data_IF_653096679465
#
_entry.id   IF_653096679465
#
_cell.length_a   1.000
_cell.length_b   1.000
_cell.length_c   1.000
_cell.angle_alpha   90.00
_cell.angle_beta   90.00
_cell.angle_gamma   90.00
#
_symmetry.space_group_name_H-M   'P 1'
#
loop_
_entity.id
_entity.type
_entity.pdbx_description
1 polymer ?
#
# COMPACT_ATOMS: atom_id res chain seq x y z
N UNK A 1 20.15 -15.23 23.77
CA UNK A 1 19.32 -14.95 22.66
C UNK A 1 19.43 -13.51 22.06
N UNK A 2 20.55 -13.18 21.29
CA UNK A 2 20.12 -11.47 20.71
C UNK A 2 19.09 -11.45 20.28
N UNK A 3 18.37 -10.01 20.76
CA UNK A 3 17.06 -9.61 20.40
C UNK A 3 17.73 -8.50 18.97
N UNK A 4 17.29 -9.03 17.81
CA UNK A 4 17.33 -8.29 16.62
C UNK A 4 16.43 -7.21 16.89
N UNK A 5 15.82 -6.29 17.29
CA UNK A 5 14.92 -5.43 16.83
C UNK A 5 14.93 -4.04 16.52
N UNK A 6 14.16 -3.02 15.80
CA UNK A 6 13.77 -2.16 15.67
C UNK A 6 12.77 -1.57 16.37
N UNK A 7 12.94 -0.48 17.39
CA UNK A 7 12.08 0.26 18.22
C UNK A 7 12.17 2.18 17.47
N UNK A 8 11.32 1.95 16.73
CA UNK A 8 10.86 3.61 16.55
C UNK A 8 9.73 4.14 16.36
N UNK A 9 8.89 3.73 17.85
CA UNK A 9 7.67 4.14 18.52
C UNK A 9 7.58 5.22 19.19
N UNK A 10 6.10 5.66 19.25
CA UNK A 10 6.06 6.88 19.89
C UNK A 10 6.97 8.32 19.42
N UNK A 11 7.50 8.44 18.03
CA UNK A 11 7.35 9.24 17.22
C UNK A 11 6.59 10.21 16.47
N UNK A 12 7.37 11.06 15.89
CA UNK A 12 6.44 11.91 14.81
C UNK A 12 6.99 11.86 13.30
N UNK A 13 7.45 10.26 13.14
CA UNK A 13 7.78 9.86 11.42
C UNK A 13 6.66 9.67 11.18
N UNK A 14 6.19 10.46 9.86
CA UNK A 14 5.68 10.32 8.69
C UNK A 14 5.76 9.98 7.12
N UNK A 15 4.93 10.04 6.29
CA UNK A 15 5.29 9.62 4.91
C UNK A 15 4.66 7.90 4.88
N UNK A 16 5.15 7.57 3.85
CA UNK A 16 4.85 6.03 3.70
C UNK A 16 6.00 5.20 4.10
N UNK A 17 5.88 3.48 4.82
CA UNK A 17 6.85 2.88 5.08
C UNK A 17 7.76 2.25 4.22
N UNK A 18 9.00 2.46 3.97
CA UNK A 18 9.86 2.00 2.81
C UNK A 18 9.55 0.34 2.41
N UNK A 19 9.26 0.41 1.27
CA UNK A 19 9.40 -1.07 0.65
C UNK A 19 10.85 -2.00 0.74
N UNK A 20 11.63 -1.59 1.33
CA UNK A 20 13.17 -1.95 1.71
C UNK A 20 13.40 -2.57 2.99
N UNK A 21 12.56 -1.84 4.30
CA UNK A 21 12.17 -2.55 5.26
C UNK A 21 11.68 -4.16 5.44
N UNK A 22 11.64 -4.40 4.21
CA UNK A 22 11.11 -6.11 4.06
C UNK A 22 12.32 -6.83 4.32
N UNK A 23 14.04 -6.32 3.32
CA UNK A 23 14.62 -6.93 3.20
C UNK A 23 15.16 -7.38 4.83
N UNK A 24 15.06 -6.78 5.56
CA UNK A 24 15.44 -7.14 7.15
C UNK A 24 14.97 -8.37 7.90
N UNK A 25 15.48 -9.62 6.59
CA UNK A 25 14.99 -11.04 6.85
C UNK A 25 14.70 -11.23 8.30
N UNK A 26 16.47 -11.01 9.24
CA UNK A 26 16.87 -11.58 10.16
C UNK A 26 16.47 -10.44 11.61
N UNK A 27 15.19 -10.02 11.24
CA UNK A 27 14.53 -8.95 12.39
C UNK A 27 13.54 -9.75 12.67
N UNK A 28 14.05 -9.87 14.46
CA UNK A 28 12.71 -10.63 15.05
C UNK A 28 11.66 -9.30 15.80
N UNK A 29 11.77 -8.10 15.81
CA UNK A 29 10.72 -7.30 16.60
C UNK A 29 10.67 -5.64 15.70
N UNK A 30 9.66 -5.59 14.85
CA UNK A 30 9.57 -4.34 14.40
C UNK A 30 8.36 -3.26 15.15
N UNK A 31 8.69 -2.17 15.59
CA UNK A 31 7.57 -1.49 16.36
C UNK A 31 7.83 -0.51 15.97
N UNK A 32 6.88 0.17 15.10
CA UNK A 32 6.72 1.51 14.50
C UNK A 32 5.81 1.75 15.13
N UNK A 33 4.50 1.48 16.18
CA UNK A 33 3.15 2.23 16.55
C UNK A 33 3.76 3.65 17.14
N UNK A 34 2.38 4.50 17.58
CA UNK A 34 2.50 5.59 17.25
C UNK A 34 3.40 6.86 16.97
N UNK A 35 2.99 6.95 15.33
CA UNK A 35 3.73 7.20 14.78
C UNK A 35 2.47 8.07 13.28
N UNK A 36 2.87 8.90 12.66
CA UNK A 36 2.45 9.40 11.42
C UNK A 36 2.57 8.87 10.19
N UNK A 37 2.41 7.37 10.28
CA UNK A 37 2.80 6.45 8.84
C UNK A 37 1.57 6.83 7.99
N UNK A 38 1.26 7.12 6.75
CA UNK A 38 0.78 7.01 5.53
C UNK A 38 0.61 6.12 4.76
N UNK A 39 -0.30 5.86 3.81
CA UNK A 39 -0.07 4.97 2.59
C UNK A 39 -0.25 3.20 3.26
N UNK A 40 -0.03 2.59 2.28
CA UNK A 40 -0.01 1.11 2.70
C UNK A 40 0.82 -0.01 3.49
N UNK A 41 0.48 -0.86 4.06
CA UNK A 41 1.67 -1.94 4.78
C UNK A 41 2.13 -2.27 3.88
N UNK A 42 3.49 -2.47 3.61
CA UNK A 42 4.40 -3.11 2.03
C UNK A 42 4.07 -4.86 2.18
N UNK A 43 3.62 -4.89 1.17
CA UNK A 43 3.45 -6.82 0.73
C UNK A 43 5.12 -7.07 1.15
N UNK A 44 6.07 -5.82 1.02
CA UNK A 44 7.25 -7.02 1.37
C UNK A 44 7.67 -7.50 2.84
N UNK A 45 6.86 -6.71 3.66
CA UNK A 45 7.40 -7.36 5.40
C UNK A 45 6.92 -9.01 5.25
N UNK A 46 6.08 -9.48 3.93
CA UNK A 46 6.21 -11.00 4.13
C UNK A 46 7.55 -11.51 3.83
N UNK A 47 8.56 -10.88 3.46
CA UNK A 47 10.09 -11.04 3.92
C UNK A 47 10.75 -10.95 5.30
N UNK A 48 9.92 -10.75 6.25
CA UNK A 48 10.83 -10.90 7.27
C UNK A 48 10.24 -11.92 8.32
N UNK A 49 11.10 -13.24 7.77
CA UNK A 49 10.73 -14.68 7.86
C UNK A 49 11.09 -15.05 9.52
N UNK A 50 12.30 -13.82 10.52
CA UNK A 50 12.28 -14.61 11.72
C UNK A 50 11.44 -13.24 12.61
N UNK A 51 10.20 -12.22 11.94
CA UNK A 51 9.64 -12.08 12.78
C UNK A 51 8.87 -12.35 13.59
N UNK A 52 8.66 -12.21 15.08
CA UNK A 52 8.29 -12.57 16.14
C UNK A 52 6.97 -11.18 16.95
N UNK A 53 7.36 -10.22 16.46
CA UNK A 53 6.51 -8.96 16.69
C UNK A 53 6.64 -7.71 15.92
N UNK A 54 5.18 -7.48 15.50
CA UNK A 54 5.10 -6.51 14.30
C UNK A 54 3.98 -5.40 14.72
N UNK A 55 4.41 -4.46 15.52
CA UNK A 55 3.29 -3.40 15.94
C UNK A 55 3.38 -2.12 15.06
N UNK A 56 2.46 -1.92 13.99
CA UNK A 56 2.41 -0.85 13.52
C UNK A 56 1.14 0.24 13.44
N UNK A 57 0.84 -0.05 14.72
CA UNK A 57 -0.77 0.88 15.93
C UNK A 57 -0.59 1.98 15.91
N UNK A 58 -1.83 2.16 15.80
CA UNK A 58 -1.58 4.38 16.21
C UNK A 58 -0.86 5.47 15.01
N UNK A 59 -1.21 4.81 13.70
CA UNK A 59 -0.80 5.85 12.55
C UNK A 59 -1.89 6.05 11.63
N UNK A 60 -1.94 6.65 10.48
CA UNK A 60 -2.36 6.66 9.60
C UNK A 60 -2.46 5.67 8.06
N UNK A 61 -1.80 4.84 8.60
CA UNK A 61 -1.77 3.75 7.43
C UNK A 61 -3.24 3.32 7.04
N UNK A 62 -3.76 3.01 5.48
CA UNK A 62 -4.77 3.01 4.99
C UNK A 62 -4.38 1.79 4.07
N UNK A 63 -5.58 1.30 3.10
CA UNK A 63 -5.52 0.12 2.25
C UNK A 63 -6.25 -1.04 3.57
N UNK A 64 -5.64 -2.15 2.33
CA UNK A 64 -5.57 -3.22 3.45
C UNK A 64 -4.70 -4.23 3.89
N UNK A 65 -4.95 -4.81 4.64
CA UNK A 65 -3.97 -5.91 5.41
C UNK A 65 -3.13 -6.64 4.21
N UNK A 66 -2.27 -6.68 3.71
CA UNK A 66 -1.46 -7.70 2.59
C UNK A 66 -1.87 -9.00 3.09
N UNK A 67 -2.36 -9.87 2.15
CA UNK A 67 -2.81 -10.99 2.39
C UNK A 67 -1.09 -12.22 2.69
N UNK A 68 -0.49 -11.65 1.99
CA UNK A 68 1.16 -12.41 1.68
C UNK A 68 1.57 -12.20 3.48
N UNK A 69 0.75 -11.28 4.11
CA UNK A 69 2.27 -11.24 5.77
C UNK A 69 1.25 -12.87 6.67
N UNK A 70 0.25 -13.57 5.96
CA UNK A 70 -0.14 -14.77 6.29
C UNK A 70 1.12 -15.80 6.23
N UNK A 71 2.32 -15.61 5.52
CA UNK A 71 3.50 -16.67 4.95
C UNK A 71 4.34 -16.45 6.45
N UNK A 72 3.98 -15.43 7.70
CA UNK A 72 5.07 -15.09 8.76
C UNK A 72 4.47 -16.23 9.45
N UNK A 73 5.09 -17.31 9.63
CA UNK A 73 4.85 -18.36 10.74
C UNK A 73 5.40 -17.92 12.31
N UNK A 74 6.35 -17.40 12.31
CA UNK A 74 6.83 -16.89 13.67
C UNK A 74 6.00 -16.16 14.45
N UNK A 75 5.81 -15.18 13.77
CA UNK A 75 4.91 -13.74 13.85
C UNK A 75 3.60 -14.31 14.91
N UNK A 76 4.58 -13.60 16.59
CA UNK A 76 3.31 -14.44 17.17
C UNK A 76 2.55 -13.13 18.33
N UNK A 77 3.28 -11.39 18.15
CA UNK A 77 2.74 -10.37 18.64
C UNK A 77 2.36 -9.31 16.99
N UNK A 78 1.18 -9.51 16.80
CA UNK A 78 0.81 -8.10 15.95
C UNK A 78 0.03 -7.07 15.86
N UNK A 79 -0.02 -6.12 15.71
CA UNK A 79 -1.05 -4.73 16.03
C UNK A 79 -1.14 -4.24 14.62
N UNK A 80 -2.13 -3.78 14.43
CA UNK A 80 -2.41 -3.06 13.52
C UNK A 80 -3.79 -1.67 13.94
N UNK A 81 -3.99 -1.83 15.41
CA UNK A 81 -5.05 -0.70 15.94
C UNK A 81 -4.72 0.46 15.41
N UNK A 82 -5.79 1.04 15.60
CA UNK A 82 -5.75 2.84 15.68
C UNK A 82 -5.15 3.65 14.41
N UNK A 83 -5.29 2.72 13.01
CA UNK A 83 -5.30 3.14 11.42
C UNK A 83 -6.60 3.14 11.22
N UNK A 84 -6.11 3.58 9.35
CA UNK A 84 -7.74 3.74 8.43
C UNK A 84 -7.50 2.92 7.86
N UNK A 85 -7.20 1.61 7.90
CA UNK A 85 -7.33 0.22 6.98
C UNK A 85 -8.63 -0.07 6.82
N UNK A 86 -8.67 -0.93 5.81
CA UNK A 86 -10.31 -1.02 5.37
C UNK A 86 -10.31 -2.52 4.69
N UNK A 87 -11.27 -3.38 4.08
CA UNK A 87 -11.12 -4.61 3.32
C UNK A 87 -10.88 -5.66 4.56
N UNK A 88 -10.82 -6.75 4.02
CA UNK A 88 -11.14 -7.86 4.52
C UNK A 88 -9.56 -8.28 5.32
N UNK A 89 -9.98 -9.09 6.68
CA UNK A 89 -8.51 -9.65 7.76
C UNK A 89 -8.54 -10.94 7.04
N UNK A 90 -6.82 -10.88 6.69
CA UNK A 90 -6.50 -12.46 6.31
C UNK A 90 -7.13 -13.43 7.31
N UNK A 91 -7.79 -14.09 7.48
CA UNK A 91 -8.35 -15.54 8.27
C UNK A 91 -7.28 -16.60 7.85
N UNK A 92 -5.84 -16.90 7.80
CA UNK A 92 -4.59 -17.81 7.98
C UNK A 92 -3.88 -17.78 8.35
N UNK A 93 -3.26 -18.46 8.97
CA UNK A 93 -1.85 -18.44 9.63
C UNK A 93 -1.74 -17.87 10.41
N UNK A 94 -0.66 -17.22 11.50
CA UNK A 94 -1.15 -16.88 12.09
C UNK A 94 -1.93 -15.78 12.37
N UNK A 95 -2.45 -15.15 11.62
CA UNK A 95 -3.35 -13.95 11.98
C UNK A 95 -4.96 -14.52 11.95
N UNK A 96 -5.26 -15.97 12.26
CA UNK A 96 -6.93 -16.23 12.78
C UNK A 96 -6.53 -16.55 14.64
N UNK A 97 -5.56 -16.26 14.66
CA UNK A 97 -5.17 -16.30 16.50
C UNK A 97 -4.86 -15.55 17.01
N UNK A 98 -4.85 -13.98 16.53
CA UNK A 98 -5.01 -12.86 16.90
C UNK A 98 -6.01 -11.96 17.36
N UNK A 99 -6.18 -11.44 18.49
CA UNK A 99 -7.72 -10.83 18.80
C UNK A 99 -8.09 -9.72 18.04
N UNK A 100 -9.35 -9.41 18.25
CA UNK A 100 -9.90 -8.48 17.43
C UNK A 100 -9.61 -6.85 18.54
N UNK A 101 -8.97 -7.15 19.32
CA UNK A 101 -8.08 -5.76 19.53
C UNK A 101 -6.92 -5.37 19.37
N UNK A 102 -6.24 -6.46 18.46
CA UNK A 102 -5.26 -5.97 17.09
C UNK A 102 -5.76 -5.39 16.55
N UNK A 103 -6.91 -5.06 15.52
CA UNK A 103 -7.35 -4.38 14.80
C UNK A 103 -8.33 -3.24 14.55
N UNK A 104 -8.61 -2.80 16.43
CA UNK A 104 -9.84 -2.34 16.66
C UNK A 104 -9.29 -1.00 16.46
N UNK A 105 -10.32 0.00 15.94
CA UNK A 105 -9.82 1.66 15.58
C UNK A 105 -10.11 1.97 13.96
N UNK A 106 -9.89 0.73 13.18
CA UNK A 106 -9.69 0.60 11.72
C UNK A 106 -11.47 0.33 11.79
N UNK A 107 -12.03 1.38 11.05
CA UNK A 107 -13.90 1.39 11.00
C UNK A 107 -13.94 0.55 9.64
N UNK A 108 -13.31 0.33 8.54
CA UNK A 108 -13.69 0.30 7.30
C UNK A 108 -12.95 -1.57 7.24
N UNK A 109 -12.17 -2.16 8.41
CA UNK A 109 -11.86 -3.19 8.53
C UNK A 109 -12.57 -4.20 8.73
N UNK A 110 -12.72 -5.72 7.94
CA UNK A 110 -14.33 -6.68 8.47
C UNK A 110 -13.38 -7.78 8.39
N UNK A 111 -13.93 -9.20 9.40
CA UNK A 111 -13.91 -10.23 9.20
C UNK A 111 -14.50 -10.60 7.47
N UNK A 112 -13.70 -11.53 6.72
CA UNK A 112 -14.25 -12.04 5.46
C UNK A 112 -14.36 -13.23 5.60
N UNK A 113 -15.30 -14.55 5.96
CA UNK A 113 -15.18 -15.20 6.45
C UNK A 113 -15.93 -15.69 4.80
N UNK A 114 -15.03 -16.48 3.45
CA UNK A 114 -15.14 -17.46 2.55
C UNK A 114 -15.67 -18.42 2.63
N UNK A 115 -17.29 -17.72 2.41
CA UNK A 115 -18.27 -18.51 1.63
C UNK A 115 -18.27 -18.41 0.44
N UNK A 116 -17.31 -17.85 -0.70
CA UNK A 116 -17.28 -18.33 -2.35
C UNK A 116 -15.65 -18.14 -2.46
N UNK A 117 -15.34 -19.89 -2.80
CA UNK A 117 -14.05 -19.92 -3.33
C UNK A 117 -14.18 -18.76 -4.64
N UNK A 118 -13.35 -18.90 -5.66
CA UNK A 118 -13.16 -18.30 -6.79
C UNK A 118 -14.28 -18.56 -7.62
N UNK A 119 -15.45 -17.41 -7.88
CA UNK A 119 -16.85 -17.34 -8.73
C UNK A 119 -15.95 -17.85 -10.00
N UNK A 120 -16.39 -18.67 -10.16
CA UNK A 120 -16.28 -19.24 -12.04
C UNK A 120 -17.67 -18.48 -12.90
N UNK A 121 -17.43 -17.85 -13.31
CA UNK A 121 -18.77 -17.47 -14.18
C UNK A 121 -19.46 -18.54 -14.63
N UNK A 122 -20.89 -18.35 -14.25
CA UNK A 122 -21.71 -19.43 -15.40
C UNK A 122 -23.24 -19.02 -15.14
N UNK A 123 -23.56 -17.97 -16.37
CA UNK A 123 -24.94 -18.64 -16.91
C UNK A 123 -25.99 -17.34 -16.17
N UNK A 124 -26.02 -16.06 -16.65
CA UNK A 124 -27.13 -15.56 -17.74
C UNK A 124 -28.42 -15.50 -17.14
N UNK A 125 -29.20 -14.05 -16.77
CA UNK A 125 -30.15 -13.92 -17.98
C UNK A 125 -31.00 -12.10 -17.32
N UNK A 126 -30.77 -11.54 -18.66
CA UNK A 126 -31.63 -10.19 -18.58
C UNK A 126 -31.15 -9.08 -17.59
N UNK A 127 -31.13 -7.60 -17.80
CA UNK A 127 -31.16 -6.89 -19.18
C UNK A 127 -31.08 -5.72 -19.20
N UNK A 128 -30.75 -4.60 -19.73
CA UNK A 128 -30.54 -3.59 -19.94
C UNK A 128 -29.40 -2.40 -18.94
N UNK A 129 -28.88 -1.55 -20.06
CA UNK A 129 -28.12 -0.69 -20.38
C UNK A 129 -26.82 -0.49 -19.71
N UNK A 130 -25.72 -0.44 -20.09
CA UNK A 130 -24.97 0.58 -20.03
C UNK A 130 -23.63 0.47 -20.76
N UNK A 131 -23.86 1.48 -22.01
CA UNK A 131 -22.99 1.10 -22.93
C UNK A 131 -21.58 2.15 -22.56
N UNK A 132 -20.40 1.27 -22.09
CA UNK A 132 -19.09 1.74 -21.89
C UNK A 132 -18.06 1.91 -22.91
N UNK A 133 -18.23 3.83 -22.71
CA UNK A 133 -17.38 4.69 -23.57
C UNK A 133 -15.94 4.35 -23.87
N UNK A 134 -15.39 4.02 -24.41
CA UNK A 134 -13.53 3.88 -24.17
C UNK A 134 -12.78 5.14 -24.61
N UNK A 135 -12.88 6.56 -24.26
CA UNK A 135 -12.94 7.27 -24.88
C UNK A 135 -11.96 7.78 -23.99
N UNK A 136 -12.42 7.75 -22.18
CA UNK A 136 -11.55 8.24 -21.66
C UNK A 136 -9.60 7.73 -21.26
N UNK A 137 -9.48 6.67 -21.63
CA UNK A 137 -7.76 6.10 -21.50
C UNK A 137 -7.04 7.23 -22.54
N UNK A 138 -7.93 7.07 -23.78
CA UNK A 138 -7.13 7.84 -25.06
C UNK A 138 -7.38 9.48 -25.06
N UNK A 139 -7.96 10.14 -24.22
CA UNK A 139 -7.84 11.14 -23.73
C UNK A 139 -6.74 11.57 -22.79
N UNK A 140 -6.55 10.77 -21.98
CA UNK A 140 -5.35 10.99 -21.08
C UNK A 140 -3.64 10.73 -21.53
N UNK A 141 -3.74 9.95 -22.57
CA UNK A 141 -2.35 9.44 -23.57
C UNK A 141 -2.38 11.01 -24.71
N UNK A 142 -3.28 11.01 -24.92
CA UNK A 142 -3.13 12.24 -26.32
C UNK A 142 -2.95 13.57 -25.37
N UNK A 143 -3.36 13.99 -24.21
CA UNK A 143 -2.98 15.11 -22.88
C UNK A 143 -1.57 14.95 -22.85
N UNK A 144 -1.09 13.65 -22.38
CA UNK A 144 0.31 13.95 -22.31
C UNK A 144 1.65 14.19 -23.21
N UNK A 145 1.15 13.73 -24.21
CA UNK A 145 2.03 13.69 -25.43
C UNK A 145 2.15 15.15 -25.93
N UNK A 146 0.50 15.89 -26.21
CA UNK A 146 0.74 17.58 -26.54
C UNK A 146 1.49 17.81 -25.33
N UNK A 147 1.54 17.77 -24.23
CA UNK A 147 2.08 18.60 -22.82
C UNK A 147 3.74 18.52 -23.72
N UNK A 148 3.97 16.86 -23.36
CA UNK A 148 5.69 16.62 -23.53
C UNK A 148 6.14 17.59 -24.89
N UNK A 149 5.14 17.82 -26.12
CA UNK A 149 5.78 18.68 -27.30
C UNK A 149 5.38 20.04 -27.00
N UNK A 150 4.64 20.62 -26.52
CA UNK A 150 4.62 21.65 -26.33
C UNK A 150 5.71 22.31 -25.41
N UNK A 151 6.01 21.61 -24.26
CA UNK A 151 7.05 22.21 -23.47
C UNK A 151 8.64 21.86 -24.47
N UNK A 152 8.71 20.86 -24.78
CA UNK A 152 10.01 20.68 -25.92
C UNK A 152 9.85 21.49 -26.69
N UNK A 153 8.77 22.34 -27.73
CA UNK A 153 8.79 23.67 -27.87
C UNK A 153 9.25 24.99 -27.56
N UNK A 154 8.45 25.07 -26.19
CA UNK A 154 9.36 26.08 -25.69
C UNK A 154 10.56 26.13 -25.37
N UNK A 155 10.86 25.17 -24.33
CA UNK A 155 12.44 25.27 -24.45
C UNK A 155 13.11 25.37 -25.68
N UNK A 156 13.07 24.63 -26.47
CA UNK A 156 13.78 25.21 -28.40
C UNK A 156 13.47 26.42 -28.70
N UNK A 157 12.25 26.80 -28.29
CA UNK A 157 12.15 27.86 -28.95
C UNK A 157 12.49 29.46 -28.45
N UNK A 158 12.80 29.55 -27.05
CA UNK A 158 13.38 30.11 -26.00
C UNK A 158 14.81 30.19 -26.25
N UNK A 159 15.69 28.89 -26.54
CA UNK A 159 16.90 28.42 -26.34
C UNK A 159 17.30 29.18 -27.73
N UNK A 160 16.55 29.04 -28.42
CA UNK A 160 17.04 29.41 -30.04
C UNK A 160 16.82 31.44 -30.41
N UNK A 161 15.66 31.95 -29.83
CA UNK A 161 15.28 33.13 -29.90
C UNK A 161 16.60 34.07 -28.83
N UNK A 162 17.39 33.26 -27.60
CA UNK A 162 18.78 34.22 -27.50
C UNK A 162 19.44 34.14 -28.25
N UNK A 163 20.29 33.07 -28.95
CA UNK A 163 21.30 33.07 -29.66
C UNK A 163 21.16 34.62 -31.02
N UNK A 164 20.13 34.63 -31.37
CA UNK A 164 19.78 35.31 -32.66
C UNK A 164 20.08 37.20 -32.03
N UNK A 165 19.26 37.27 -31.07
CA UNK A 165 20.31 38.55 -30.53
C UNK A 165 21.62 39.01 -30.09
N UNK A 166 22.23 38.64 -29.94
CA UNK A 166 23.82 38.47 -29.84
C UNK A 166 24.59 38.18 -31.43
N UNK A 167 24.17 38.51 -32.26
CA UNK A 167 25.10 38.61 -33.46
C UNK A 167 24.10 39.45 -34.30
N UNK A 168 24.29 41.02 -34.29
CA UNK A 168 24.14 42.09 -35.44
C UNK A 168 24.17 43.50 -34.55
#
# INVERSE_FOLDING_TARGET
MSMSGIDLSANMLSGEIPIEMGNLSHIKSLNLSNNFFTGSIPATFANLSEIESLDLSENRLSGSVPWQLTRLSSLAVFSVAYNNLSGCLPASGQFSTFDMDNYKGNNNLRSCTSTSGPMAPNGVAGSVADDSDPILYVVSAVSFVMAFWATAAFVFCHALGRRVVLKL
#
